data_IF_871258166921
#
_entry.id   IF_871258166921
#
_cell.length_a   1.000
_cell.length_b   1.000
_cell.length_c   1.000
_cell.angle_alpha   90.00
_cell.angle_beta   90.00
_cell.angle_gamma   90.00
#
_symmetry.space_group_name_H-M   'P 1'
#
loop_
_entity.id
_entity.type
_entity.pdbx_description
1 polymer ?
#
# COMPACT_ATOMS: atom_id res chain seq x y z
N UNK A 1 4.08 -24.23 -48.79
CA UNK A 1 4.48 -24.93 -48.12
C UNK A 1 4.90 -24.21 -47.04
N UNK A 2 6.15 -23.21 -46.62
CA UNK A 2 6.58 -22.02 -46.60
C UNK A 2 5.67 -21.35 -45.55
N UNK A 3 4.61 -21.05 -45.48
CA UNK A 3 3.50 -20.03 -44.91
C UNK A 3 3.49 -20.79 -43.70
N UNK A 4 2.97 -22.28 -43.96
CA UNK A 4 2.62 -23.11 -43.04
C UNK A 4 3.69 -23.23 -42.08
N UNK A 5 4.48 -23.69 -42.05
CA UNK A 5 6.18 -23.55 -41.37
C UNK A 5 6.15 -22.35 -40.49
N UNK A 6 6.07 -21.31 -41.18
CA UNK A 6 6.48 -19.92 -40.20
C UNK A 6 5.30 -19.85 -39.27
N UNK A 7 3.93 -20.15 -39.87
CA UNK A 7 2.91 -20.14 -38.63
C UNK A 7 2.83 -20.99 -37.43
N UNK A 8 3.80 -22.62 -37.40
CA UNK A 8 4.19 -23.11 -36.84
C UNK A 8 5.11 -22.91 -35.86
N UNK A 9 6.04 -22.33 -36.39
CA UNK A 9 6.69 -21.74 -35.20
C UNK A 9 7.42 -20.70 -34.63
N UNK A 10 5.79 -19.43 -35.01
CA UNK A 10 5.54 -18.19 -34.14
C UNK A 10 4.32 -19.10 -33.21
N UNK A 11 3.93 -19.99 -33.57
CA UNK A 11 2.96 -20.35 -32.14
C UNK A 11 3.36 -21.62 -31.35
N UNK A 12 4.94 -21.98 -31.36
CA UNK A 12 5.86 -22.33 -30.59
C UNK A 12 6.31 -21.53 -29.69
N UNK A 13 6.89 -20.54 -30.07
CA UNK A 13 7.27 -19.51 -28.84
C UNK A 13 6.25 -18.34 -28.61
N UNK A 14 5.30 -18.29 -28.59
CA UNK A 14 4.13 -17.78 -27.65
C UNK A 14 4.14 -18.30 -26.22
N UNK A 15 4.27 -19.89 -26.06
CA UNK A 15 3.92 -20.20 -25.15
C UNK A 15 5.41 -20.47 -23.54
N UNK A 16 6.54 -19.54 -24.38
CA UNK A 16 7.52 -19.75 -23.21
C UNK A 16 7.52 -17.92 -22.42
N UNK A 17 6.37 -17.06 -22.56
CA UNK A 17 6.61 -16.11 -22.12
C UNK A 17 5.88 -16.21 -20.02
N UNK A 18 7.34 -16.73 -19.59
CA UNK A 18 7.12 -17.24 -18.23
C UNK A 18 7.79 -15.69 -17.33
N UNK A 19 6.97 -14.45 -16.91
CA UNK A 19 7.31 -13.71 -15.71
C UNK A 19 6.85 -13.89 -14.87
N UNK A 20 8.35 -14.12 -14.01
CA UNK A 20 8.61 -13.85 -12.70
C UNK A 20 8.73 -12.58 -12.32
N UNK A 21 7.92 -12.25 -10.89
CA UNK A 21 7.98 -11.38 -10.55
C UNK A 21 8.14 -11.54 -8.65
N UNK A 22 9.30 -10.76 -7.74
CA UNK A 22 9.52 -11.41 -6.50
C UNK A 22 9.44 -9.91 -5.58
N UNK A 23 9.03 -9.95 -4.36
CA UNK A 23 9.04 -8.96 -3.56
C UNK A 23 9.86 -9.35 -2.18
N UNK A 24 10.59 -8.59 -1.40
CA UNK A 24 11.41 -8.85 -0.80
C UNK A 24 10.43 -7.65 0.44
N UNK A 25 10.38 -8.15 1.46
CA UNK A 25 9.49 -6.92 2.32
C UNK A 25 10.98 -7.70 3.52
N UNK A 26 11.17 -6.39 4.38
CA UNK A 26 11.80 -6.22 5.49
C UNK A 26 11.24 -4.90 6.15
N UNK A 27 11.82 -5.28 7.71
CA UNK A 27 11.15 -4.48 8.84
C UNK A 27 11.94 -4.22 9.75
N UNK A 28 12.43 -2.71 10.20
CA UNK A 28 12.87 -2.66 11.46
C UNK A 28 12.34 -2.22 12.52
N UNK A 29 11.84 -3.15 13.69
CA UNK A 29 12.84 -4.43 13.69
C UNK A 29 11.79 -5.70 13.03
N UNK A 30 12.31 -6.58 13.55
CA UNK A 30 12.19 -7.92 12.66
C UNK A 30 11.12 -8.36 13.10
N UNK A 31 10.53 -9.70 12.45
CA UNK A 31 9.22 -9.71 12.89
C UNK A 31 7.95 -10.17 13.41
N UNK A 32 7.75 -8.71 12.28
CA UNK A 32 6.13 -7.89 12.21
C UNK A 32 5.45 -9.02 10.80
N UNK A 33 4.09 -8.90 11.47
CA UNK A 33 3.23 -9.37 11.38
C UNK A 33 2.96 -8.18 9.47
N UNK A 34 2.70 -9.19 8.10
CA UNK A 34 2.53 -8.44 6.97
C UNK A 34 1.85 -8.45 6.61
N UNK A 35 0.56 -8.12 5.74
CA UNK A 35 -0.47 -8.30 4.32
C UNK A 35 -0.31 -7.13 3.57
N UNK A 36 -0.36 -8.27 2.55
CA UNK A 36 -0.96 -7.16 1.30
C UNK A 36 -2.11 -7.49 0.64
N UNK A 37 -2.94 -6.37 0.68
CA UNK A 37 -4.11 -6.28 -0.37
C UNK A 37 -5.06 -7.58 1.12
N UNK A 38 -4.80 -7.06 2.26
CA UNK A 38 -5.93 -7.57 3.66
C UNK A 38 -5.28 -9.22 3.12
N UNK A 39 -4.71 -9.83 2.52
CA UNK A 39 -3.86 -11.10 2.43
C UNK A 39 -2.82 -11.24 3.27
N UNK A 40 -3.32 -12.49 4.16
CA UNK A 40 -1.77 -12.21 4.87
C UNK A 40 -0.79 -13.16 4.44
N UNK A 41 0.61 -12.38 4.25
CA UNK A 41 1.61 -12.65 3.46
C UNK A 41 2.22 -14.00 4.11
N UNK A 42 2.36 -13.31 5.90
CA UNK A 42 3.63 -13.71 7.09
C UNK A 42 4.74 -13.15 7.65
N UNK A 43 5.69 -13.53 8.19
CA UNK A 43 6.73 -12.65 9.13
C UNK A 43 7.67 -11.96 8.57
N UNK A 44 8.16 -10.79 8.83
CA UNK A 44 9.58 -9.84 7.83
C UNK A 44 11.15 -11.20 8.69
N UNK A 45 11.54 -11.03 8.60
CA UNK A 45 11.71 -10.85 6.18
C UNK A 45 11.20 -11.58 5.93
N UNK A 46 10.31 -11.72 4.97
CA UNK A 46 9.52 -12.55 3.80
C UNK A 46 10.06 -11.82 2.55
N UNK A 47 9.59 -13.30 1.60
CA UNK A 47 9.94 -13.11 0.43
C UNK A 47 8.55 -13.89 -0.20
N UNK A 48 7.85 -12.62 -1.34
CA UNK A 48 6.25 -13.40 -1.85
C UNK A 48 6.29 -12.54 -3.32
N UNK A 49 5.68 -13.82 -3.92
CA UNK A 49 5.94 -13.68 -5.49
C UNK A 49 4.49 -12.64 -5.76
N UNK A 50 4.59 -11.87 -6.76
CA UNK A 50 3.83 -11.32 -7.31
C UNK A 50 3.01 -11.11 -8.77
N UNK A 51 1.79 -11.13 -9.00
CA UNK A 51 1.25 -11.65 -9.97
C UNK A 51 1.33 -10.38 -10.88
N UNK A 52 0.99 -9.12 -10.64
CA UNK A 52 0.60 -7.94 -11.72
C UNK A 52 2.03 -6.70 -11.09
N UNK A 53 2.04 -5.93 -11.98
CA UNK A 53 2.73 -4.54 -11.18
C UNK A 53 2.00 -3.53 -10.98
N UNK A 54 2.02 -2.89 -9.99
CA UNK A 54 1.70 -1.48 -9.76
C UNK A 54 1.22 -1.43 -7.69
N UNK A 55 0.05 -0.76 -7.74
CA UNK A 55 0.19 -0.48 -5.99
C UNK A 55 -0.43 -1.38 -5.26
N UNK A 56 0.31 -1.26 -4.11
CA UNK A 56 -0.52 -2.77 -3.05
C UNK A 56 -0.40 -1.99 -1.97
N UNK A 57 -1.82 -2.50 -0.91
CA UNK A 57 -1.51 -1.75 0.26
C UNK A 57 -1.15 -2.89 1.52
N UNK A 58 -0.51 -2.34 1.70
CA UNK A 58 0.98 -3.24 3.19
C UNK A 58 0.41 -2.44 4.06
N UNK A 59 -0.14 -3.79 4.71
CA UNK A 59 -0.33 -3.36 6.56
C UNK A 59 0.75 -3.94 7.34
N UNK A 60 1.56 -3.46 8.14
CA UNK A 60 2.75 -3.58 8.84
C UNK A 60 2.32 -3.95 10.35
N UNK A 61 2.39 -5.16 11.08
CA UNK A 61 2.17 -4.64 12.51
C UNK A 61 2.83 -5.35 13.32
N UNK A 62 3.13 -5.15 14.25
CA UNK A 62 4.23 -5.55 15.50
C UNK A 62 3.41 -5.43 16.92
N UNK A 63 3.96 -6.18 17.79
CA UNK A 63 3.49 -6.17 19.45
C UNK A 63 4.29 -5.08 19.60
N UNK A 64 3.80 -4.38 20.65
CA UNK A 64 4.78 -2.60 21.13
C UNK A 64 4.81 -1.84 20.10
N UNK A 65 4.50 -1.70 18.71
CA UNK A 65 4.86 -1.15 17.57
C UNK A 65 3.24 -0.26 17.17
N UNK A 66 4.08 1.04 16.73
CA UNK A 66 2.17 1.54 15.92
C UNK A 66 2.11 0.90 14.37
N UNK A 67 1.10 0.09 13.98
CA UNK A 67 0.43 -0.31 13.22
C UNK A 67 0.80 0.37 11.55
N UNK A 68 1.93 -0.06 10.80
CA UNK A 68 2.26 0.88 9.30
C UNK A 68 0.77 0.23 8.46
N UNK A 69 0.01 1.34 7.89
CA UNK A 69 -0.61 1.49 6.68
C UNK A 69 0.20 1.96 5.50
N UNK A 70 0.51 1.66 4.59
CA UNK A 70 1.33 2.66 3.54
C UNK A 70 1.04 1.81 2.02
N UNK A 71 0.54 2.42 0.93
CA UNK A 71 0.97 1.84 -0.22
C UNK A 71 2.33 1.49 -0.34
N UNK A 72 2.95 0.98 -1.14
CA UNK A 72 3.72 0.39 -1.90
C UNK A 72 3.70 -0.02 -3.29
N UNK A 73 4.63 0.13 -3.96
CA UNK A 73 4.45 0.55 -5.46
C UNK A 73 5.79 -0.41 -5.75
N UNK A 74 5.29 -1.18 -6.82
CA UNK A 74 6.41 -2.47 -7.61
C UNK A 74 6.17 -1.54 -8.98
N UNK A 75 7.75 -0.95 -8.98
CA UNK A 75 7.82 -0.02 -10.67
C UNK A 75 8.24 -1.49 -11.84
N UNK A 76 7.35 -1.27 -12.64
CA UNK A 76 8.10 -1.86 -13.92
C UNK A 76 9.37 -1.60 -14.19
N UNK A 77 9.72 -2.77 -15.66
CA UNK A 77 11.45 -2.71 -15.91
C UNK A 77 11.18 -1.56 -16.86
N UNK A 78 12.52 -0.73 -16.79
CA UNK A 78 13.01 0.13 -17.85
C UNK A 78 12.50 0.36 -19.16
N UNK A 79 12.20 -0.85 -19.79
CA UNK A 79 11.96 -1.19 -21.16
C UNK A 79 10.29 -1.31 -21.71
N UNK A 80 9.52 -0.59 -20.59
CA UNK A 80 8.24 -0.49 -21.23
C UNK A 80 8.63 1.12 -21.46
N UNK A 81 9.32 2.21 -21.55
CA UNK A 81 9.64 3.26 -21.79
C UNK A 81 9.19 3.40 -23.35
N UNK A 82 8.37 4.21 -23.62
CA UNK A 82 8.89 4.63 -25.27
C UNK A 82 9.77 5.51 -25.69
N UNK A 83 10.76 5.37 -26.75
CA UNK A 83 10.73 3.98 -27.71
C UNK A 83 11.20 2.85 -27.35
N UNK A 84 11.78 2.18 -26.50
CA UNK A 84 12.38 0.98 -26.70
C UNK A 84 11.61 -0.03 -26.13
N UNK A 85 10.19 0.27 -25.94
CA UNK A 85 9.14 -1.05 -26.14
C UNK A 85 8.79 -2.13 -26.99
N UNK A 86 9.37 -1.41 -28.64
CA UNK A 86 9.29 -1.89 -29.79
C UNK A 86 10.38 -3.64 -29.83
N UNK A 87 11.54 -2.89 -29.45
CA UNK A 87 12.61 -4.18 -28.86
C UNK A 87 12.50 -5.02 -28.39
N UNK A 88 11.50 -4.80 -27.01
CA UNK A 88 11.25 -5.67 -26.24
C UNK A 88 10.39 -6.80 -26.41
N UNK A 89 9.48 -6.33 -27.25
CA UNK A 89 8.44 -7.42 -28.10
C UNK A 89 9.25 -8.09 -28.56
N UNK A 90 10.08 -8.36 -28.81
CA UNK A 90 10.66 -9.13 -29.80
C UNK A 90 11.94 -10.14 -29.26
N UNK A 91 12.13 -9.90 -28.25
CA UNK A 91 13.31 -10.59 -27.31
C UNK A 91 12.95 -11.11 -26.32
N UNK A 92 13.26 -13.12 -26.10
CA UNK A 92 12.73 -13.67 -25.04
C UNK A 92 13.56 -13.57 -24.40
N UNK A 93 12.97 -12.16 -23.28
CA UNK A 93 13.65 -11.80 -22.08
C UNK A 93 13.10 -12.94 -21.12
N UNK A 94 13.52 -13.49 -20.47
CA UNK A 94 13.14 -13.78 -18.83
C UNK A 94 12.78 -12.95 -18.12
N UNK A 95 11.54 -11.92 -17.70
CA UNK A 95 11.65 -10.93 -16.95
C UNK A 95 11.28 -11.55 -15.42
N UNK A 96 12.41 -11.51 -14.65
CA UNK A 96 12.61 -11.05 -13.71
C UNK A 96 12.36 -9.87 -12.83
N UNK A 97 11.56 -9.58 -12.28
CA UNK A 97 11.53 -8.58 -11.44
C UNK A 97 11.68 -8.91 -9.60
N UNK A 98 12.95 -8.03 -9.35
CA UNK A 98 12.91 -8.03 -7.80
C UNK A 98 12.51 -7.51 -7.52
N UNK A 99 11.39 -6.72 -6.30
CA UNK A 99 11.78 -5.41 -5.71
C UNK A 99 11.89 -5.85 -4.54
N UNK A 100 12.39 -4.69 -3.82
CA UNK A 100 12.57 -4.75 -2.09
C UNK A 100 11.98 -3.38 -1.63
N UNK A 101 11.06 -3.89 -0.58
CA UNK A 101 10.59 -2.55 0.49
C UNK A 101 11.57 -2.94 1.61
N UNK A 102 11.64 -1.86 2.79
CA UNK A 102 11.84 -1.29 3.77
C UNK A 102 11.56 -0.70 4.68
N UNK A 103 11.10 -1.19 5.59
CA UNK A 103 10.09 -0.42 6.65
C UNK A 103 11.04 -0.75 8.22
N UNK A 104 10.40 0.94 8.41
CA UNK A 104 10.91 1.45 10.00
C UNK A 104 9.53 1.51 10.60
N UNK A 105 9.11 0.47 11.77
CA UNK A 105 7.94 0.58 12.74
C UNK A 105 8.56 1.73 14.06
N UNK A 106 7.48 2.33 13.86
CA UNK A 106 7.55 3.45 15.41
C UNK A 106 6.92 2.78 16.28
N UNK A 107 7.56 3.07 18.05
CA UNK A 107 7.32 2.38 18.78
C UNK A 107 5.94 3.09 19.25
N UNK A 108 5.18 2.15 20.29
CA UNK A 108 3.78 2.85 19.96
C UNK A 108 3.62 3.49 21.74
N UNK A 109 3.50 4.95 21.43
CA UNK A 109 3.67 5.61 22.74
C UNK A 109 1.97 4.89 23.60
N UNK A 110 2.47 4.34 24.74
CA UNK A 110 0.75 4.32 25.48
C UNK A 110 1.09 4.48 27.07
N UNK A 111 1.74 5.97 27.17
CA UNK A 111 1.80 6.45 28.02
C UNK A 111 0.58 7.03 28.62
N UNK A 112 0.74 7.50 30.26
CA UNK A 112 -0.69 8.23 30.79
C UNK A 112 -1.24 9.22 30.07
N UNK A 113 -0.08 10.40 29.94
CA UNK A 113 0.31 11.61 29.95
C UNK A 113 -0.20 12.35 28.35
N UNK A 114 0.27 11.09 27.44
CA UNK A 114 -0.04 10.93 26.11
C UNK A 114 -1.43 10.51 25.93
N UNK A 115 -2.38 9.72 26.38
CA UNK A 115 -3.49 9.33 26.40
C UNK A 115 -4.98 10.22 27.09
N UNK A 116 -4.10 11.10 28.06
CA UNK A 116 -4.75 12.18 28.60
C UNK A 116 -5.20 12.97 27.96
N UNK A 117 -3.54 13.49 27.11
CA UNK A 117 -3.76 14.37 25.90
C UNK A 117 -4.71 14.08 24.67
N UNK A 118 -4.64 13.14 24.47
CA UNK A 118 -5.68 12.63 23.01
C UNK A 118 -7.33 12.60 23.35
N UNK A 119 -7.28 12.20 24.74
CA UNK A 119 -8.84 12.44 25.14
C UNK A 119 -9.36 13.56 25.50
N UNK A 120 -8.75 14.72 26.15
CA UNK A 120 -8.67 15.72 26.22
C UNK A 120 -9.13 16.23 24.87
N UNK A 121 -8.32 16.46 23.97
CA UNK A 121 -8.37 17.14 22.55
C UNK A 121 -9.39 16.39 21.67
N UNK A 122 -9.97 14.89 22.15
CA UNK A 122 -11.09 14.40 21.26
C UNK A 122 -12.26 15.19 22.52
N UNK A 123 -12.00 15.50 23.61
CA UNK A 123 -13.58 15.98 24.35
C UNK A 123 -13.82 17.15 23.66
N UNK A 124 -12.66 18.46 23.23
CA UNK A 124 -12.99 19.35 22.57
C UNK A 124 -13.49 19.66 21.53
N UNK A 125 -13.26 18.16 20.57
CA UNK A 125 -13.42 18.50 19.29
C UNK A 125 -15.02 18.25 19.49
N UNK A 126 -15.78 17.50 20.03
CA UNK A 126 -16.93 16.98 20.51
C UNK A 126 -17.38 17.96 21.07
N UNK A 127 -17.19 18.96 22.24
CA UNK A 127 -17.37 19.82 22.51
C UNK A 127 -18.06 21.43 21.65
N UNK A 128 -17.15 21.49 21.10
CA UNK A 128 -16.91 22.48 19.45
C UNK A 128 -18.01 21.73 18.34
N UNK A 129 -17.87 20.80 18.26
CA UNK A 129 -18.99 20.37 17.50
C UNK A 129 -20.70 19.84 17.91
N UNK A 130 -20.71 20.03 19.65
CA UNK A 130 -22.06 20.00 19.76
C UNK A 130 -22.62 21.41 19.89
N UNK A 131 -21.67 22.66 19.41
CA UNK A 131 -22.78 24.05 19.21
C UNK A 131 -23.55 23.83 17.90
N UNK A 132 -23.54 22.83 16.76
CA UNK A 132 -24.67 23.32 16.05
C UNK A 132 -25.65 21.99 15.55
N UNK A 133 -25.54 21.16 16.54
CA UNK A 133 -26.43 20.05 16.52
C UNK A 133 -28.51 20.87 17.21
N UNK A 134 -28.43 22.00 16.33
CA UNK A 134 -30.01 22.51 16.57
C UNK A 134 -30.31 21.18 15.53
N UNK A 135 -30.98 20.19 16.59
CA UNK A 135 -32.24 19.46 16.22
C UNK A 135 -33.14 20.58 15.53
N UNK A 136 -33.88 20.80 14.74
CA UNK A 136 -34.25 21.52 13.89
C UNK A 136 -35.53 20.39 13.12
N UNK A 137 -36.86 20.74 13.56
CA UNK A 137 -37.97 20.25 13.55
C UNK A 137 -38.38 19.23 12.23
N UNK A 138 -38.87 18.07 11.72
CA UNK A 138 -38.67 17.24 10.70
C UNK A 138 -39.67 17.92 9.53
N UNK A 139 -39.10 18.45 8.79
CA UNK A 139 -39.87 18.85 7.53
C UNK A 139 -39.13 18.61 6.31
N UNK A 140 -39.56 17.58 5.44
CA UNK A 140 -39.30 17.27 4.14
C UNK A 140 -37.92 17.90 2.87
N UNK A 141 -37.61 16.75 2.64
CA UNK A 141 -36.24 16.93 2.06
C UNK A 141 -36.89 17.17 0.48
N UNK A 142 -36.07 17.51 -0.68
CA UNK A 142 -34.84 16.45 -0.81
C UNK A 142 -33.55 17.01 -1.50
N UNK A 143 -32.25 17.12 -0.76
CA UNK A 143 -31.58 16.97 -1.47
C UNK A 143 -29.80 16.45 -1.34
N UNK A 144 -29.52 15.24 -2.36
CA UNK A 144 -28.25 14.67 -2.09
C UNK A 144 -26.98 15.92 -1.95
N UNK A 145 -26.38 15.89 -1.10
CA UNK A 145 -25.27 16.76 -1.19
C UNK A 145 -23.94 15.96 -0.08
N UNK A 146 -23.51 15.59 -1.17
CA UNK A 146 -22.09 14.89 -1.30
C UNK A 146 -21.25 14.68 0.50
N UNK A 147 -21.28 13.98 0.66
CA UNK A 147 -20.39 13.62 2.04
C UNK A 147 -19.12 14.19 2.20
N UNK A 148 -19.00 14.99 3.35
CA UNK A 148 -17.77 15.11 3.55
C UNK A 148 -16.34 14.05 3.29
N UNK A 149 -15.64 13.89 2.38
CA UNK A 149 -14.89 13.08 2.48
C UNK A 149 -13.63 13.37 3.43
N UNK A 150 -13.51 12.47 4.58
CA UNK A 150 -12.84 12.23 5.48
C UNK A 150 -11.31 12.02 5.16
N UNK A 151 -10.95 13.44 5.18
CA UNK A 151 -9.29 13.87 4.92
C UNK A 151 -8.95 12.89 6.23
N UNK A 152 -8.22 11.44 6.05
CA UNK A 152 -6.97 11.17 6.53
C UNK A 152 -6.20 12.35 7.77
N UNK A 153 -6.43 12.20 8.83
CA UNK A 153 -5.73 13.80 9.60
C UNK A 153 -3.93 12.81 9.88
N UNK A 154 -3.55 13.99 9.42
CA UNK A 154 -2.24 14.16 9.23
C UNK A 154 -1.08 13.91 10.50
N UNK A 155 -0.52 13.06 10.83
CA UNK A 155 0.15 12.52 11.25
C UNK A 155 0.77 14.09 11.95
N UNK A 156 1.01 13.69 13.70
CA UNK A 156 1.37 14.51 14.65
C UNK A 156 2.50 14.31 14.61
N UNK A 157 3.65 15.83 13.81
CA UNK A 157 5.31 15.66 13.92
C UNK A 157 5.29 14.99 15.62
N UNK A 158 6.87 13.71 15.58
CA UNK A 158 6.78 13.67 16.88
C UNK A 158 7.61 14.98 17.67
N UNK A 159 7.14 15.55 18.64
CA UNK A 159 8.01 16.73 19.44
C UNK A 159 9.71 16.33 19.53
N UNK A 160 9.93 17.13 19.64
CA UNK A 160 11.63 16.96 20.32
C UNK A 160 11.86 17.22 21.42
N UNK A 161 12.16 15.92 22.06
CA UNK A 161 12.37 15.28 23.39
C UNK A 161 13.41 16.64 23.52
N UNK A 162 13.37 17.66 24.41
CA UNK A 162 14.93 18.20 24.87
C UNK A 162 15.40 16.90 26.32
N UNK A 163 16.70 17.94 26.21
CA UNK A 163 17.41 17.29 27.25
C UNK A 163 18.31 18.14 27.47
#
# INVERSE_FOLDING_TARGET
MIERMTLSLVACTALTACVERRVWIDSTPSGALVWINDAQVGRTPVDVAITHEGVYDLRIEKDGYEPLVTPATTDGPLWDQFPLDFFAETMPVTARSETRWMFTLVVRDDSEATLVQRAGAMRDRVAAGAETVTVGEPTQGPEATTAPQVQPANPIPPQPTGG
#
